data_IF_330299356296
#
_entry.id   IF_330299356296
#
_cell.length_a   1.000
_cell.length_b   1.000
_cell.length_c   1.000
_cell.angle_alpha   90.00
_cell.angle_beta   90.00
_cell.angle_gamma   90.00
#
_symmetry.space_group_name_H-M   'P 1'
#
loop_
_entity.id
_entity.type
_entity.pdbx_description
1 polymer ?
#
# COMPACT_ATOMS: atom_id res chain seq x y z
N UNK A 1 -5.64 6.19 -13.23
CA UNK A 1 -5.88 5.25 -12.32
C UNK A 1 -4.61 5.28 -12.02
N UNK A 2 -3.79 5.24 -10.78
CA UNK A 2 -2.36 4.71 -10.86
C UNK A 2 -2.18 2.90 -10.59
N UNK A 3 -1.45 3.21 -10.83
CA UNK A 3 -0.88 1.72 -10.88
C UNK A 3 0.41 1.63 -10.51
N UNK A 4 0.28 1.09 -8.67
CA UNK A 4 1.57 0.63 -8.66
C UNK A 4 1.78 -0.77 -8.92
N UNK A 5 3.58 -0.80 -9.19
CA UNK A 5 4.23 -2.06 -10.21
C UNK A 5 4.03 -2.92 -9.54
N UNK A 6 3.22 -2.88 -7.91
CA UNK A 6 2.91 -4.49 -7.06
C UNK A 6 1.36 -4.82 -7.25
N UNK A 7 0.71 -4.59 -8.42
CA UNK A 7 -0.61 -4.73 -8.56
C UNK A 7 -1.97 -4.51 -7.80
N UNK A 8 -1.57 -3.47 -6.67
CA UNK A 8 -2.59 -2.38 -6.01
C UNK A 8 -3.08 -1.10 -6.90
N UNK A 9 -4.38 -1.21 -7.42
CA UNK A 9 -4.89 0.30 -8.46
C UNK A 9 -5.66 1.14 -7.36
N UNK A 10 -4.69 2.10 -6.96
CA UNK A 10 -5.54 3.63 -6.39
C UNK A 10 -6.39 3.77 -7.53
N UNK A 11 -7.53 4.65 -6.76
CA UNK A 11 -8.32 5.47 -7.68
C UNK A 11 -7.33 6.84 -7.62
N UNK A 12 -7.56 7.74 -8.57
CA UNK A 12 -7.14 8.91 -8.60
C UNK A 12 -6.26 9.78 -7.65
N UNK A 13 -7.82 9.51 -6.38
CA UNK A 13 -7.67 10.66 -5.34
C UNK A 13 -6.58 10.36 -4.17
N UNK A 14 -6.62 8.80 -3.98
CA UNK A 14 -5.97 8.08 -3.14
C UNK A 14 -4.36 7.74 -3.63
N UNK A 15 -4.13 7.52 -5.03
CA UNK A 15 -3.23 8.16 -5.38
C UNK A 15 -2.44 9.10 -5.64
N UNK A 16 -2.95 9.80 -5.29
CA UNK A 16 -1.94 11.11 -5.18
C UNK A 16 -1.68 11.50 -4.05
N UNK A 17 -2.70 11.11 -3.27
CA UNK A 17 -2.04 11.39 -1.55
C UNK A 17 -1.27 10.32 -1.38
N UNK A 18 -1.15 8.88 -1.94
CA UNK A 18 -0.37 7.96 -1.60
C UNK A 18 1.45 8.72 -2.02
N UNK A 19 1.64 9.09 -3.84
CA UNK A 19 2.55 9.70 -3.87
C UNK A 19 3.05 10.96 -2.80
N UNK A 20 2.34 12.14 -2.23
CA UNK A 20 2.21 12.74 -1.33
C UNK A 20 3.39 11.79 0.11
N UNK A 21 2.42 11.02 0.38
CA UNK A 21 3.27 10.02 1.32
C UNK A 21 4.45 9.32 1.09
N UNK A 22 5.12 8.81 0.08
CA UNK A 22 6.14 8.66 -0.46
C UNK A 22 7.08 9.93 -0.77
N UNK A 23 6.90 11.07 -1.58
CA UNK A 23 7.65 11.94 -1.27
C UNK A 23 7.93 12.64 0.11
N UNK A 24 7.00 12.64 1.06
CA UNK A 24 7.13 13.32 2.33
C UNK A 24 8.02 12.51 3.39
N UNK A 25 7.82 10.58 3.20
CA UNK A 25 8.82 9.95 3.69
C UNK A 25 9.70 9.73 3.35
N UNK A 26 10.24 9.96 2.17
CA UNK A 26 11.63 9.59 1.45
C UNK A 26 12.29 11.11 2.07
N UNK A 27 11.96 12.01 1.83
CA UNK A 27 12.77 13.61 1.83
C UNK A 27 13.10 13.85 3.54
N UNK A 28 12.28 13.27 4.17
CA UNK A 28 12.52 13.87 5.67
C UNK A 28 11.65 14.44 5.58
N UNK A 29 10.70 15.06 4.69
CA UNK A 29 9.72 16.98 4.72
C UNK A 29 8.90 16.62 5.71
N UNK A 30 9.02 17.53 6.12
CA UNK A 30 7.00 17.98 7.07
C UNK A 30 6.55 18.47 5.82
N UNK A 31 5.30 18.26 5.85
CA UNK A 31 4.25 18.87 4.84
C UNK A 31 3.80 19.90 5.65
N UNK A 32 3.90 21.11 4.63
CA UNK A 32 3.10 22.25 4.90
C UNK A 32 1.59 22.18 5.16
N UNK A 33 0.52 21.20 4.82
CA UNK A 33 -0.74 21.18 5.10
C UNK A 33 -0.89 20.78 6.53
N UNK A 34 -1.56 21.19 6.68
CA UNK A 34 -2.57 21.27 8.06
C UNK A 34 -2.91 19.41 9.06
N UNK A 35 -2.94 18.67 7.99
CA UNK A 35 -4.00 17.29 7.97
C UNK A 35 -2.81 16.43 7.35
N UNK A 36 -2.45 16.50 7.23
CA UNK A 36 -0.96 15.67 6.46
C UNK A 36 0.26 14.99 7.80
N UNK A 37 -0.30 15.05 8.68
CA UNK A 37 0.52 15.26 10.12
C UNK A 37 0.35 13.34 11.00
N UNK A 38 0.49 13.18 11.66
CA UNK A 38 1.05 12.00 12.18
C UNK A 38 -0.03 10.69 11.96
N UNK A 39 -1.44 11.22 12.15
CA UNK A 39 -2.76 10.60 11.94
C UNK A 39 -3.05 9.89 10.85
N UNK A 40 -2.54 10.97 9.50
CA UNK A 40 -2.20 10.41 8.36
C UNK A 40 -0.80 10.01 7.47
N UNK A 41 0.12 9.81 8.11
CA UNK A 41 1.19 9.25 7.90
C UNK A 41 0.81 7.64 8.35
N UNK A 42 0.42 7.62 9.59
CA UNK A 42 0.30 5.73 10.21
C UNK A 42 -0.84 5.48 9.52
N UNK A 43 -1.87 5.81 8.78
CA UNK A 43 -2.93 5.48 7.71
C UNK A 43 -2.21 4.58 6.75
N UNK A 44 -1.21 5.89 5.65
CA UNK A 44 -0.64 5.30 4.67
C UNK A 44 0.58 4.09 5.55
N UNK A 45 1.12 4.51 5.89
CA UNK A 45 2.28 3.45 6.49
C UNK A 45 1.15 1.78 6.91
N UNK A 46 0.19 2.06 7.49
CA UNK A 46 -0.65 0.67 7.87
C UNK A 46 -0.94 0.16 6.66
N UNK A 47 -1.43 0.79 5.58
CA UNK A 47 -2.10 0.44 3.89
C UNK A 47 -0.65 -0.61 3.70
N UNK A 48 0.12 0.70 3.29
CA UNK A 48 1.77 -0.37 3.16
C UNK A 48 1.69 -1.39 3.96
N UNK A 49 2.27 -1.86 4.75
CA UNK A 49 2.42 -3.20 5.69
C UNK A 49 1.19 -3.90 5.24
N UNK A 50 0.41 -3.61 4.86
CA UNK A 50 -0.91 -4.70 4.84
C UNK A 50 -0.79 -4.97 3.40
N UNK A 51 -0.62 -4.00 2.18
CA UNK A 51 -0.04 -4.77 1.51
C UNK A 51 0.99 -5.80 1.33
N UNK A 52 2.06 -5.70 1.69
CA UNK A 52 3.15 -6.43 2.03
C UNK A 52 3.32 -7.94 2.78
N UNK A 53 1.93 -7.69 3.66
CA UNK A 53 1.97 -8.53 4.33
C UNK A 53 0.81 -9.68 3.66
N UNK A 54 0.07 -8.90 3.06
CA UNK A 54 -1.23 -10.04 1.83
C UNK A 54 -0.60 -10.12 0.80
N UNK A 55 0.40 -10.10 -0.11
CA UNK A 55 1.66 -10.57 -0.91
C UNK A 55 2.37 -11.94 -0.41
N UNK A 56 2.88 -11.13 1.05
CA UNK A 56 3.45 -12.26 1.49
C UNK A 56 2.71 -13.66 1.70
N UNK A 57 1.69 -13.44 2.20
CA UNK A 57 -0.15 -14.69 2.85
C UNK A 57 0.29 -15.39 1.15
N UNK A 58 -0.21 -13.95 -0.03
CA UNK A 58 -0.50 -14.76 -1.39
C UNK A 58 0.99 -16.04 -1.44
N UNK A 59 1.99 -15.49 -1.74
CA UNK A 59 3.52 -16.62 -1.96
C UNK A 59 3.39 -17.49 -0.89
N UNK A 60 2.70 -17.46 0.40
CA UNK A 60 2.65 -18.44 1.16
C UNK A 60 2.31 -19.91 0.54
N UNK A 61 2.82 -21.15 0.69
CA UNK A 61 2.96 -22.43 0.21
C UNK A 61 1.56 -23.32 0.25
N UNK A 62 1.14 -22.97 2.26
CA UNK A 62 0.05 -22.60 2.42
C UNK A 62 -1.91 -22.46 1.20
N UNK A 63 -1.20 -21.04 0.88
CA UNK A 63 -2.66 -20.41 -0.21
C UNK A 63 -1.49 -21.11 -1.30
N UNK A 64 -0.77 -21.24 -2.08
CA UNK A 64 -0.77 -21.29 -3.39
C UNK A 64 -1.13 -23.06 -3.62
N UNK A 65 -1.31 -24.09 -2.57
CA UNK A 65 -1.69 -25.15 -2.41
C UNK A 65 -3.24 -24.93 -2.16
N UNK A 66 -3.74 -24.32 -1.47
CA UNK A 66 -5.43 -23.76 -1.74
C UNK A 66 -5.76 -23.74 -2.44
N UNK A 67 -5.17 -22.60 -3.48
CA UNK A 67 -5.55 -22.46 -5.03
C UNK A 67 -5.26 -23.50 -5.89
N UNK A 68 -4.50 -24.22 -5.53
CA UNK A 68 -4.45 -25.17 -6.68
C UNK A 68 -5.61 -26.22 -6.71
N UNK A 69 -5.87 -26.67 -5.49
CA UNK A 69 -6.98 -27.41 -5.11
C UNK A 69 -8.45 -26.83 -5.56
N UNK A 70 -8.75 -25.75 -5.80
CA UNK A 70 -9.57 -24.25 -6.18
C UNK A 70 -10.17 -24.69 -7.52
N UNK A 71 -8.89 -24.76 -8.53
CA UNK A 71 -8.94 -24.84 -9.80
C UNK A 71 -9.36 -26.48 -10.64
N UNK A 72 -9.01 -27.51 -9.49
CA UNK A 72 -9.40 -28.45 -10.11
C UNK A 72 -10.62 -28.97 -9.87
#
# INVERSE_FOLDING_TARGET
MFSSNDGFNLCESCGSEFEDFVRISTNHGTSELFWQKEAWRKLWSAWVDYQEALKAFKDSPEFQKLSKELED
#
